data_IF_957178630871
#
_entry.id   IF_957178630871
#
_cell.length_a   1.000
_cell.length_b   1.000
_cell.length_c   1.000
_cell.angle_alpha   90.00
_cell.angle_beta   90.00
_cell.angle_gamma   90.00
#
_symmetry.space_group_name_H-M   'P 1'
#
loop_
_entity.id
_entity.type
_entity.pdbx_description
1 polymer ?
#
# COMPACT_ATOMS: atom_id res chain seq x y z
N UNK A 1 5.87 -12.61 4.72
CA UNK A 1 5.83 -10.94 4.82
C UNK A 1 4.92 -11.18 3.17
N UNK A 2 5.29 -11.87 2.58
CA UNK A 2 4.92 -11.36 1.11
C UNK A 2 3.34 -12.12 1.43
N UNK A 3 3.03 -13.06 1.71
CA UNK A 3 1.60 -14.03 1.77
C UNK A 3 0.73 -12.17 2.62
N UNK A 4 1.09 -12.03 4.07
CA UNK A 4 0.70 -11.16 4.35
C UNK A 4 0.22 -10.01 3.42
N UNK A 5 1.00 -9.31 2.72
CA UNK A 5 1.27 -8.34 1.86
C UNK A 5 -0.09 -8.05 0.96
N UNK A 6 0.18 -9.66 0.21
CA UNK A 6 -0.93 -9.93 -0.81
C UNK A 6 -2.36 -9.67 -0.84
N UNK A 7 -2.87 -10.37 0.49
CA UNK A 7 -3.87 -10.41 1.03
C UNK A 7 -4.40 -8.50 1.88
N UNK A 8 -3.43 -8.44 2.62
CA UNK A 8 -3.73 -7.13 3.10
C UNK A 8 -3.97 -5.70 2.82
N UNK A 9 -3.07 -5.69 1.53
CA UNK A 9 -3.34 -4.73 0.92
C UNK A 9 -4.71 -4.25 0.49
N UNK A 10 -5.55 -5.54 0.02
CA UNK A 10 -6.82 -5.18 -0.53
C UNK A 10 -7.41 -4.79 0.99
N UNK A 11 -7.42 -5.58 2.11
CA UNK A 11 -8.36 -4.85 3.30
C UNK A 11 -8.39 -3.54 3.64
N UNK A 12 -7.30 -3.02 3.19
CA UNK A 12 -6.58 -1.16 3.33
C UNK A 12 -8.19 -0.77 2.89
N UNK A 13 -8.84 -1.47 1.74
CA UNK A 13 -9.76 -0.40 1.29
C UNK A 13 -9.54 0.83 0.19
N UNK A 14 -8.00 1.20 0.37
CA UNK A 14 -7.97 2.38 -0.56
C UNK A 14 -8.33 2.33 -1.77
N UNK A 15 -8.40 1.41 -2.57
CA UNK A 15 -8.51 1.52 -3.94
C UNK A 15 -9.79 1.51 -4.08
N UNK A 16 -10.90 1.12 -3.51
CA UNK A 16 -12.13 1.28 -3.20
C UNK A 16 -12.85 3.07 -3.42
N UNK A 17 -11.74 3.49 -2.70
CA UNK A 17 -11.90 5.27 -2.26
C UNK A 17 -11.36 5.49 -3.92
N UNK A 18 -9.98 5.17 -4.23
CA UNK A 18 -9.28 6.34 -5.34
C UNK A 18 -9.79 6.33 -6.52
N UNK A 19 -10.44 4.98 -6.87
CA UNK A 19 -10.90 3.78 -8.46
C UNK A 19 -11.90 4.27 -8.74
N UNK A 20 -13.08 4.45 -8.05
CA UNK A 20 -14.27 5.37 -8.51
C UNK A 20 -14.37 6.64 -8.59
N UNK A 21 -13.13 7.50 -7.59
CA UNK A 21 -13.11 9.19 -7.94
C UNK A 21 -12.67 9.10 -9.14
N UNK A 22 -11.55 8.00 -9.51
CA UNK A 22 -10.63 8.30 -10.65
C UNK A 22 -11.67 8.15 -12.22
N UNK A 23 -12.39 7.36 -11.93
CA UNK A 23 -13.51 6.67 -12.86
C UNK A 23 -14.29 7.91 -12.95
N UNK A 24 -14.54 8.55 -12.18
CA UNK A 24 -15.46 10.36 -12.04
C UNK A 24 -15.15 11.02 -12.90
N UNK A 25 -14.21 11.67 -12.49
CA UNK A 25 -12.90 13.11 -12.54
C UNK A 25 -12.78 12.48 -13.89
N UNK A 26 -12.39 11.39 -14.62
CA UNK A 26 -11.36 11.37 -16.05
C UNK A 26 -12.29 9.66 -16.84
N UNK A 27 -12.81 10.24 -17.66
CA UNK A 27 -13.66 9.28 -18.99
C UNK A 27 -12.56 8.39 -19.17
N UNK A 28 -11.21 8.54 -18.84
CA UNK A 28 -9.92 7.80 -19.65
C UNK A 28 -9.28 6.62 -18.38
N UNK A 29 -9.57 6.64 -17.25
CA UNK A 29 -9.32 5.32 -16.31
C UNK A 29 -9.16 3.98 -17.36
N UNK A 30 -8.45 3.64 -16.99
CA UNK A 30 -7.75 2.21 -18.01
C UNK A 30 -8.94 1.22 -17.55
N UNK A 31 -10.47 1.29 -18.05
CA UNK A 31 -10.74 -0.04 -17.44
C UNK A 31 -10.28 -1.38 -16.66
N UNK A 32 -9.70 -1.45 -18.03
CA UNK A 32 -9.25 -3.06 -17.48
C UNK A 32 -8.13 -3.08 -16.21
N UNK A 33 -7.88 -1.80 -15.77
CA UNK A 33 -7.27 -1.58 -14.16
C UNK A 33 -8.00 -1.25 -13.03
N UNK A 34 -9.45 -1.53 -13.64
CA UNK A 34 -10.59 -1.65 -12.58
C UNK A 34 -10.99 -3.05 -11.83
N UNK A 35 -9.98 -4.10 -12.53
CA UNK A 35 -10.26 -5.58 -12.23
C UNK A 35 -9.15 -5.59 -11.05
N UNK A 36 -10.18 -6.20 -10.25
CA UNK A 36 -9.12 -6.86 -9.15
C UNK A 36 -8.41 -7.73 -9.95
N UNK A 37 -7.09 -7.69 -9.18
CA UNK A 37 -5.51 -8.41 -9.68
C UNK A 37 -5.04 -7.47 -11.10
N UNK A 38 -5.49 -6.77 -11.54
CA UNK A 38 -4.78 -5.70 -12.30
C UNK A 38 -4.55 -4.64 -12.36
N UNK A 39 -4.71 -4.35 -10.85
CA UNK A 39 -4.62 -2.62 -10.58
C UNK A 39 -3.30 -2.00 -10.93
N UNK A 40 -3.53 -0.96 -11.49
CA UNK A 40 -1.97 0.01 -11.84
C UNK A 40 -1.24 -0.29 -10.86
N UNK A 41 0.13 -0.04 -10.74
CA UNK A 41 1.14 0.34 -10.33
C UNK A 41 1.45 1.18 -9.02
N UNK A 42 0.45 2.43 -9.09
CA UNK A 42 0.13 3.43 -8.26
C UNK A 42 -0.32 2.94 -7.74
N UNK A 43 -1.54 2.11 -7.79
CA UNK A 43 -2.62 1.72 -7.14
C UNK A 43 -2.12 0.69 -5.97
N UNK A 44 -1.66 0.35 -6.18
CA UNK A 44 -1.32 -1.28 -5.70
C UNK A 44 -0.06 -0.61 -4.89
N UNK A 45 1.31 0.44 -5.07
CA UNK A 45 2.14 0.93 -3.86
C UNK A 45 1.34 1.77 -3.32
N UNK A 46 0.01 2.25 -3.54
CA UNK A 46 -0.72 3.16 -2.36
C UNK A 46 -1.51 2.59 -1.03
N UNK A 47 -1.67 1.32 -2.13
CA UNK A 47 -2.54 0.41 -0.81
C UNK A 47 -1.62 -0.26 0.04
N UNK A 48 -0.29 -0.75 -0.77
CA UNK A 48 0.65 -1.85 0.19
C UNK A 48 1.39 -0.11 1.00
N UNK A 49 1.42 1.07 0.90
CA UNK A 49 2.00 2.26 1.86
C UNK A 49 0.76 2.00 2.80
N UNK A 50 -0.26 2.07 2.53
CA UNK A 50 -1.47 2.49 3.17
C UNK A 50 -1.72 1.37 4.81
N UNK A 51 -1.45 0.04 4.13
CA UNK A 51 -1.50 -1.14 4.92
C UNK A 51 -0.46 -1.08 6.28
N UNK A 52 1.19 -0.98 5.44
CA UNK A 52 1.50 -0.77 6.40
C UNK A 52 1.91 0.60 7.13
N UNK A 53 1.48 1.29 6.80
CA UNK A 53 1.37 3.02 7.74
C UNK A 53 0.24 2.60 9.14
N UNK A 54 -0.81 1.82 8.48
CA UNK A 54 -1.90 1.37 9.23
C UNK A 54 -1.13 0.51 10.70
N UNK A 55 -0.19 -0.42 9.85
CA UNK A 55 0.11 -1.46 10.96
C UNK A 55 1.18 -0.94 12.12
N UNK A 56 1.79 0.11 11.47
CA UNK A 56 2.82 0.81 12.29
C UNK A 56 2.05 1.57 13.54
N UNK A 57 0.91 2.66 12.54
CA UNK A 57 0.34 3.22 14.20
C UNK A 57 -0.35 1.86 14.65
N UNK A 58 -1.34 0.83 14.63
CA UNK A 58 -2.24 -0.01 15.29
C UNK A 58 -1.67 -1.38 16.09
N UNK A 59 -0.26 -1.47 15.82
CA UNK A 59 0.22 -3.19 16.30
C UNK A 59 -0.10 -3.35 17.61
N UNK A 60 0.10 -1.86 18.27
CA UNK A 60 0.26 -1.89 19.86
C UNK A 60 -1.50 -2.71 20.37
N UNK A 61 -2.44 -2.03 19.90
CA UNK A 61 -4.09 -2.43 19.86
C UNK A 61 -4.00 -3.25 19.57
N UNK A 62 -3.76 -3.89 18.18
CA UNK A 62 -3.50 -5.14 17.50
C UNK A 62 -3.34 -6.78 18.19
N UNK A 63 -2.17 -6.07 18.93
CA UNK A 63 -1.71 -7.13 19.79
C UNK A 63 -2.38 -7.45 21.04
N UNK A 64 -2.70 -6.31 22.02
CA UNK A 64 -3.83 -6.78 23.06
C UNK A 64 -4.64 -7.30 22.80
N UNK A 65 -5.46 -7.26 21.16
CA UNK A 65 -6.94 -8.03 20.82
C UNK A 65 -6.15 -9.50 19.85
N UNK A 66 -5.02 -9.57 20.61
CA UNK A 66 -4.67 -11.19 19.61
C UNK A 66 -4.59 -11.13 17.93
N UNK A 67 -4.53 -9.85 17.66
CA UNK A 67 -4.62 -9.88 16.08
C UNK A 67 -2.96 -9.55 15.56
N UNK A 68 -2.71 -10.36 14.64
CA UNK A 68 -1.15 -10.73 14.10
C UNK A 68 -1.35 -9.54 12.77
N UNK A 69 -0.43 -8.03 12.70
CA UNK A 69 -0.27 -7.62 11.65
C UNK A 69 1.33 -7.65 11.39
N UNK A 70 1.64 -6.97 9.99
CA UNK A 70 3.15 -6.86 9.19
C UNK A 70 4.42 -7.13 10.71
N UNK A 71 4.09 -5.98 11.31
CA UNK A 71 4.91 -5.38 12.69
C UNK A 71 5.41 -6.54 13.21
N UNK A 72 4.54 -7.48 13.88
CA UNK A 72 4.43 -8.77 15.01
C UNK A 72 4.04 -9.97 13.93
N UNK A 73 4.14 -9.87 12.87
CA UNK A 73 4.43 -11.12 11.52
C UNK A 73 5.90 -11.22 11.74
N UNK A 74 6.78 -9.91 11.26
CA UNK A 74 8.18 -9.69 10.85
C UNK A 74 9.12 -10.04 12.08
N UNK A 75 8.21 -9.80 13.27
CA UNK A 75 9.32 -9.82 14.65
C UNK A 75 9.41 -11.52 14.91
N UNK A 76 8.10 -12.10 14.40
CA UNK A 76 8.06 -13.00 14.76
C UNK A 76 8.63 -14.58 13.90
N UNK A 77 9.15 -13.96 12.72
CA UNK A 77 9.36 -14.45 11.46
C UNK A 77 11.18 -14.33 11.76
N UNK A 78 11.79 -13.64 12.59
CA UNK A 78 13.14 -13.33 12.73
C UNK A 78 13.24 -13.50 14.37
N UNK A 79 14.09 -14.92 14.68
CA UNK A 79 13.77 -15.18 16.57
C UNK A 79 14.63 -14.21 16.63
N UNK A 80 15.62 -13.42 16.15
CA UNK A 80 16.55 -12.56 17.13
C UNK A 80 16.11 -10.59 17.13
N UNK A 81 14.46 -10.69 16.10
CA UNK A 81 13.87 -9.63 15.83
C UNK A 81 13.83 -8.99 17.73
N UNK A 82 13.73 -7.64 18.32
CA UNK A 82 12.63 -7.01 19.25
C UNK A 82 11.69 -6.23 18.00
N UNK A 83 10.70 -5.94 19.10
CA UNK A 83 9.76 -5.03 18.34
C UNK A 83 10.10 -3.70 17.10
N UNK A 84 11.64 -3.20 18.42
CA UNK A 84 11.83 -1.73 17.42
C UNK A 84 12.67 -2.28 15.81
N UNK A 85 13.40 -3.30 16.13
CA UNK A 85 14.04 -4.21 14.96
C UNK A 85 12.88 -3.98 13.53
N UNK A 86 11.52 -4.42 14.05
CA UNK A 86 10.55 -4.86 13.38
C UNK A 86 10.07 -3.60 12.59
N UNK A 87 10.23 -2.73 13.80
CA UNK A 87 9.55 -1.29 13.10
C UNK A 87 10.50 -0.33 12.18
N UNK A 88 11.47 -0.78 12.66
CA UNK A 88 12.75 -0.09 11.90
C UNK A 88 12.64 -0.84 10.66
N UNK A 89 12.49 -2.27 10.42
CA UNK A 89 12.15 -2.85 9.26
C UNK A 89 10.95 -1.85 8.28
N UNK A 90 10.05 -2.19 8.85
CA UNK A 90 8.92 -1.77 8.19
C UNK A 90 8.29 -0.36 8.07
N UNK A 91 9.40 0.44 8.62
CA UNK A 91 9.69 1.89 8.19
C UNK A 91 10.77 2.15 6.82
N UNK A 92 11.31 1.40 6.85
CA UNK A 92 12.43 1.15 5.49
C UNK A 92 11.15 0.42 4.13
N UNK A 93 10.84 -0.46 4.38
CA UNK A 93 10.25 -1.04 3.40
C UNK A 93 9.17 0.20 3.12
N UNK A 94 8.17 1.17 3.68
CA UNK A 94 7.03 2.22 3.35
C UNK A 94 8.50 3.28 3.05
N UNK A 95 9.30 3.88 3.13
CA UNK A 95 10.47 4.78 2.88
C UNK A 95 10.75 4.29 1.21
N UNK A 96 10.78 3.01 0.90
CA UNK A 96 11.38 2.50 -0.62
C UNK A 96 10.04 2.28 -0.88
N UNK A 97 9.33 2.30 -0.70
CA UNK A 97 7.55 2.08 -1.55
C UNK A 97 7.67 3.71 -2.21
N UNK A 98 7.44 4.27 -0.69
CA UNK A 98 6.48 6.39 -0.91
C UNK A 98 7.96 6.70 -2.06
N UNK A 99 9.42 6.38 -2.37
CA UNK A 99 10.35 6.57 -3.29
C UNK A 99 9.67 5.79 -4.35
N UNK A 100 9.71 4.82 -4.33
CA UNK A 100 8.74 4.16 -6.25
C UNK A 100 7.69 5.01 -6.25
N UNK A 101 7.02 5.00 -5.18
CA UNK A 101 5.27 5.65 -5.79
C UNK A 101 5.42 6.91 -6.02
N UNK A 102 6.58 7.86 -5.96
CA UNK A 102 6.63 9.39 -6.15
C UNK A 102 7.13 8.95 -7.70
N UNK A 103 7.88 8.19 -8.12
CA UNK A 103 8.94 7.51 -9.04
C UNK A 103 7.66 7.56 -10.28
N UNK A 104 6.65 6.50 -9.90
CA UNK A 104 5.60 6.47 -10.85
C UNK A 104 4.43 7.45 -11.05
N UNK A 105 4.20 8.34 -10.19
CA UNK A 105 3.38 9.43 -10.32
C UNK A 105 4.51 10.49 -11.06
N UNK A 106 5.55 10.62 -10.85
CA UNK A 106 6.19 11.63 -11.56
C UNK A 106 6.86 11.23 -13.14
N UNK A 107 7.08 9.92 -13.22
CA UNK A 107 7.33 9.52 -14.60
C UNK A 107 6.38 8.97 -15.59
N UNK A 108 5.57 9.70 -16.70
CA UNK A 108 4.76 8.79 -17.21
C UNK A 108 5.03 7.86 -18.11
N UNK A 109 6.30 7.29 -18.51
CA UNK A 109 6.74 6.02 -19.56
C UNK A 109 6.37 5.20 -18.30
N UNK A 110 6.11 5.00 -16.88
CA UNK A 110 5.93 3.94 -15.97
C UNK A 110 4.87 3.75 -16.18
N UNK A 111 3.51 4.82 -16.38
CA UNK A 111 2.21 4.41 -15.84
C UNK A 111 1.10 5.29 -17.23
N UNK A 112 0.49 4.43 -17.85
CA UNK A 112 -0.45 5.13 -18.35
C UNK A 112 -1.19 6.09 -18.15
N UNK A 113 -1.73 5.63 -16.76
CA UNK A 113 -2.85 7.19 -15.90
C UNK A 113 -2.46 8.16 -16.56
N UNK A 114 -3.82 8.73 -16.69
CA UNK A 114 -3.57 10.09 -17.15
C UNK A 114 -3.43 11.14 -15.77
N UNK A 115 -2.95 12.48 -15.48
CA UNK A 115 -2.46 13.32 -14.68
C UNK A 115 -3.40 13.73 -13.60
N UNK A 116 -5.09 13.80 -14.15
CA UNK A 116 -5.32 13.88 -12.97
C UNK A 116 -6.03 12.25 -12.00
N UNK A 117 -6.00 11.69 -12.23
CA UNK A 117 -5.81 10.14 -11.71
C UNK A 117 -4.81 10.28 -11.08
N UNK A 118 -3.48 10.06 -11.33
CA UNK A 118 -2.42 10.90 -10.96
C UNK A 118 -2.20 10.79 -9.14
N UNK A 119 -2.41 12.17 -9.43
CA UNK A 119 -3.10 13.34 -8.82
C UNK A 119 -4.11 13.00 -7.78
N UNK A 120 -5.24 11.89 -7.73
CA UNK A 120 -6.02 11.65 -7.22
C UNK A 120 -5.26 10.74 -5.71
N UNK A 121 -4.45 9.51 -6.73
CA UNK A 121 -3.44 8.65 -5.42
C UNK A 121 -2.82 9.53 -4.76
N UNK A 122 -2.15 10.89 -5.05
CA UNK A 122 -1.60 11.28 -4.21
C UNK A 122 -2.56 12.38 -3.06
N UNK A 123 -3.56 12.50 -3.23
CA UNK A 123 -4.28 12.98 -2.36
C UNK A 123 -5.10 12.44 -0.69
#
# INVERSE_FOLDING_TARGET
MEEYLRNGIISTAAHTIVLPISYLMESCFPQHKLKPGNYDNITTLLMTITRLLNDLQSYQKEREQGKINSVLLNMRSHCSFKIEDSIAYIEKIIESKRREFVEYVLMDELSDLPKPCKDIHMS
#
